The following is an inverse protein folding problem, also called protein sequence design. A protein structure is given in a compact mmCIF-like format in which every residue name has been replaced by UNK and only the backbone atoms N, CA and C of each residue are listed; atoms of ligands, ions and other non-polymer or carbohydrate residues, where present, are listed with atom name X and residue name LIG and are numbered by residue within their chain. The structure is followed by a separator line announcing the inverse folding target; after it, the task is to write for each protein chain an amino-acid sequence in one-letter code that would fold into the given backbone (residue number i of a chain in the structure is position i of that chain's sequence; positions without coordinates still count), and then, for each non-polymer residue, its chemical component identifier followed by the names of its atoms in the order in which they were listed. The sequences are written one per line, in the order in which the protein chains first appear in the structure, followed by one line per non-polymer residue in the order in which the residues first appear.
data_IF_033528759678
#
_entry.id   IF_033528759678
#
_cell.length_a   1.000
_cell.length_b   1.000
_cell.length_c   1.000
_cell.angle_alpha   90.00
_cell.angle_beta   90.00
_cell.angle_gamma   90.00
#
_symmetry.space_group_name_H-M   'P 1'
#
loop_
_entity.id
_entity.type
_entity.pdbx_description
1 polymer ?
#
# COMPACT_ATOMS: atom_id res chain seq x y z
N UNK A 1 7.17 -11.51 9.24
CA UNK A 1 7.65 -10.45 10.01
C UNK A 1 8.49 -9.10 9.19
N UNK A 2 8.29 -7.93 9.49
CA UNK A 2 9.16 -6.80 9.01
C UNK A 2 10.45 -7.10 9.95
N UNK A 3 11.43 -7.22 9.61
CA UNK A 3 12.55 -6.08 10.77
C UNK A 3 12.88 -4.97 10.49
N UNK A 4 12.52 -4.59 11.98
CA UNK A 4 13.20 -3.24 11.67
C UNK A 4 14.74 -2.63 12.69
N UNK A 5 14.60 -3.26 13.28
CA UNK A 5 16.33 -3.54 13.88
C UNK A 5 17.07 -4.58 13.55
N UNK A 6 17.53 -4.79 12.71
CA UNK A 6 18.68 -5.87 12.62
C UNK A 6 19.34 -6.34 13.83
N UNK A 7 19.99 -7.77 13.72
CA UNK A 7 20.86 -8.17 14.88
C UNK A 7 22.44 -7.36 14.28
N UNK A 8 22.56 -7.68 15.61
CA UNK A 8 23.84 -6.73 16.41
C UNK A 8 24.65 -5.20 15.95
N UNK A 9 22.81 -4.87 15.92
CA UNK A 9 22.52 -3.12 15.94
C UNK A 9 23.06 -2.62 16.90
N UNK A 10 23.77 -1.43 16.87
CA UNK A 10 24.59 -0.56 18.55
C UNK A 10 23.32 -0.17 19.10
N UNK A 11 23.15 0.18 20.37
CA UNK A 11 22.06 0.55 20.75
C UNK A 11 23.39 1.93 21.85
N UNK A 12 22.23 2.97 22.00
CA UNK A 12 20.86 2.62 22.11
C UNK A 12 20.70 3.12 20.59
N UNK A 13 19.57 3.12 19.82
CA UNK A 13 19.09 3.19 18.84
C UNK A 13 17.73 3.22 18.32
N UNK A 14 17.26 4.49 17.67
CA UNK A 14 15.57 4.84 16.97
C UNK A 14 15.95 4.30 15.35
N UNK A 15 14.25 3.97 15.23
CA UNK A 15 14.16 3.15 13.96
C UNK A 15 12.66 3.77 13.80
N UNK A 16 12.46 4.08 12.46
CA UNK A 16 10.53 3.93 12.48
C UNK A 16 10.23 3.57 10.87
N UNK A 17 9.25 2.86 11.12
CA UNK A 17 8.81 2.48 9.31
C UNK A 17 7.31 2.88 9.50
N UNK A 18 6.80 3.60 8.57
CA UNK A 18 5.22 3.37 8.12
C UNK A 18 4.54 2.30 7.38
N UNK A 19 3.76 2.03 8.43
CA UNK A 19 2.67 0.70 7.66
C UNK A 19 1.24 1.19 7.42
N UNK A 20 0.28 0.40 7.03
CA UNK A 20 -0.80 1.08 6.48
C UNK A 20 -1.96 -0.20 6.47
N UNK A 21 -3.58 0.19 6.63
CA UNK A 21 -4.11 -0.60 7.05
C UNK A 21 -3.82 -1.97 6.23
N UNK A 22 -4.29 -3.19 6.41
CA UNK A 22 -4.69 -4.56 5.42
C UNK A 22 -6.05 -4.35 4.94
N UNK A 23 -7.18 -3.91 5.54
CA UNK A 23 -8.54 -4.04 5.19
C UNK A 23 -9.18 -2.80 4.95
N UNK A 24 -10.58 -2.44 4.23
CA UNK A 24 -10.90 -1.36 3.76
C UNK A 24 -11.71 -1.10 5.43
N UNK A 25 -11.69 0.36 5.49
CA UNK A 25 -12.34 0.95 6.61
C UNK A 25 -12.06 0.22 8.02
N UNK A 26 -11.19 -0.16 8.12
CA UNK A 26 -10.35 -0.65 9.08
C UNK A 26 -9.74 0.50 10.43
N UNK A 27 -10.21 0.81 11.35
CA UNK A 27 -10.61 1.58 12.41
C UNK A 27 -9.67 1.66 13.83
N UNK A 28 -8.41 0.09 13.32
CA UNK A 28 -7.90 -0.37 14.49
C UNK A 28 -6.81 -0.70 13.92
N UNK A 29 -5.72 -1.12 14.35
CA UNK A 29 -4.48 -2.13 13.88
C UNK A 29 -3.64 -2.79 15.35
N UNK A 30 -3.56 -4.37 15.05
CA UNK A 30 -2.63 -4.35 16.09
C UNK A 30 -0.98 -4.58 15.81
N UNK A 31 -0.46 -4.05 16.67
CA UNK A 31 1.22 -3.99 16.66
C UNK A 31 1.42 -5.12 17.19
N UNK A 32 2.22 -5.84 16.97
CA UNK A 32 3.01 -7.39 17.32
C UNK A 32 4.28 -7.61 17.38
N UNK A 33 4.93 -6.98 18.59
CA UNK A 33 6.47 -6.58 19.02
C UNK A 33 6.95 -8.23 18.74
N UNK A 34 7.89 -8.37 18.06
CA UNK A 34 8.41 -9.98 17.60
C UNK A 34 10.25 -9.47 18.09
N UNK A 35 10.70 -10.87 18.16
CA UNK A 35 11.73 -10.70 18.24
C UNK A 35 12.59 -12.48 17.57
N UNK A 36 13.33 -12.08 16.60
CA UNK A 36 13.90 -13.30 16.10
C UNK A 36 14.42 -13.06 14.54
N UNK A 37 14.80 -13.75 14.24
CA UNK A 37 15.03 -14.07 12.48
C UNK A 37 14.47 -14.97 11.20
N UNK A 38 13.13 -15.47 11.97
CA UNK A 38 12.48 -16.33 11.07
C UNK A 38 11.29 -15.12 10.29
N UNK A 39 11.12 -15.30 8.96
CA UNK A 39 10.43 -14.44 8.05
C UNK A 39 9.06 -14.89 8.41
N UNK A 40 8.14 -15.79 9.46
CA UNK A 40 6.62 -15.85 9.50
C UNK A 40 7.18 -15.44 11.37
N UNK A 41 5.96 -14.73 11.66
CA UNK A 41 5.80 -14.03 13.00
C UNK A 41 5.30 -15.01 13.79
N UNK A 42 4.71 -16.30 13.47
CA UNK A 42 4.56 -17.27 14.83
C UNK A 42 5.73 -18.02 14.81
N UNK A 43 6.97 -18.10 14.78
CA UNK A 43 8.20 -18.23 14.40
C UNK A 43 8.82 -18.12 15.23
N UNK A 44 8.78 -16.75 15.94
CA UNK A 44 9.48 -15.77 16.81
C UNK A 44 8.87 -15.81 17.99
N UNK A 45 9.85 -15.23 19.15
CA UNK A 45 9.68 -14.94 20.27
C UNK A 45 8.27 -13.68 20.19
N UNK A 46 7.25 -13.84 20.93
CA UNK A 46 6.60 -12.54 20.77
C UNK A 46 6.96 -11.63 22.31
N UNK A 47 7.82 -10.57 22.22
CA UNK A 47 7.65 -9.17 23.19
C UNK A 47 6.83 -8.55 23.63
N UNK A 48 5.77 -8.55 22.74
CA UNK A 48 4.42 -8.11 23.34
C UNK A 48 3.50 -7.61 22.28
N UNK A 49 2.20 -7.17 22.66
CA UNK A 49 1.18 -6.95 21.78
C UNK A 49 0.44 -5.67 22.16
N UNK A 50 0.13 -4.63 21.25
CA UNK A 50 -1.12 -3.48 21.80
C UNK A 50 -1.53 -2.79 19.99
N UNK A 51 -2.21 -2.21 20.98
CA UNK A 51 -3.45 -1.70 19.84
C UNK A 51 -3.60 -0.35 19.23
N UNK A 52 -3.64 0.12 18.34
CA UNK A 52 -3.99 1.41 18.11
C UNK A 52 -5.56 1.68 17.36
N UNK A 53 -6.26 2.45 18.18
CA UNK A 53 -7.55 2.58 17.56
C UNK A 53 -7.60 3.94 16.90
N UNK A 54 -8.79 4.24 16.78
CA UNK A 54 -9.55 5.59 16.18
C UNK A 54 -8.81 6.09 14.93
N UNK A 55 -8.77 5.42 14.04
CA UNK A 55 -8.32 5.76 12.54
C UNK A 55 -9.09 5.69 12.03
N UNK A 56 -9.50 6.65 11.10
CA UNK A 56 -10.28 7.33 10.43
C UNK A 56 -11.03 5.97 9.47
N UNK A 57 -11.77 5.62 8.66
CA UNK A 57 -12.23 4.52 7.86
C UNK A 57 -11.69 5.40 6.77
N UNK A 58 -10.81 4.41 5.67
CA UNK A 58 -10.32 4.80 4.18
C UNK A 58 -10.40 3.21 3.72
N UNK A 59 -9.85 3.83 2.60
CA UNK A 59 -9.17 2.73 1.18
C UNK A 59 -7.80 1.65 2.32
N UNK A 60 -8.01 0.32 1.79
CA UNK A 60 -6.17 -0.07 2.68
C UNK A 60 -5.66 0.01 2.05
N UNK A 61 -4.23 0.71 2.66
CA UNK A 61 -3.01 1.10 2.44
C UNK A 61 -2.84 2.68 2.48
N UNK A 62 -4.05 3.58 2.55
CA UNK A 62 -4.24 4.87 2.57
C UNK A 62 -3.64 5.25 4.06
N UNK A 63 -4.11 4.74 5.29
CA UNK A 63 -3.50 5.21 6.61
C UNK A 63 -2.24 5.22 6.71
N UNK A 64 -1.50 5.93 7.08
CA UNK A 64 -0.16 5.60 7.18
C UNK A 64 0.13 5.79 8.75
N UNK A 65 0.67 4.88 9.17
CA UNK A 65 0.62 4.59 10.55
C UNK A 65 2.29 4.67 10.85
N UNK A 66 2.55 5.17 11.63
CA UNK A 66 4.16 5.45 11.87
C UNK A 66 4.79 4.50 13.02
N UNK A 67 5.06 3.93 13.11
CA UNK A 67 5.85 2.67 13.92
C UNK A 67 6.91 3.15 14.13
N UNK A 68 7.82 3.35 15.67
CA UNK A 68 9.30 3.54 16.05
C UNK A 68 9.60 2.57 16.96
N UNK A 69 10.46 2.02 16.56
CA UNK A 69 11.11 1.52 17.83
C UNK A 69 12.15 2.53 18.30
N UNK A 70 12.43 2.71 19.74
CA UNK A 70 13.60 3.29 20.89
C UNK A 70 14.03 2.32 21.73
N UNK A 71 15.26 1.95 21.35
CA UNK A 71 16.37 1.28 22.28
C UNK A 71 17.13 1.76 22.88
N UNK A 72 17.04 2.44 24.07
CA UNK A 72 18.09 2.76 25.13
C UNK A 72 19.38 1.95 25.46
N UNK A 73 20.10 2.54 26.12
CA UNK A 73 21.36 1.88 26.37
C UNK A 73 21.38 0.70 27.43
N UNK A 74 20.03 1.08 27.84
CA UNK A 74 20.05 -0.57 29.35
C UNK A 74 19.25 -1.50 28.08
N UNK A 75 19.65 -1.36 27.19
CA UNK A 75 18.27 -2.47 26.42
C UNK A 75 16.70 -2.43 26.50
N UNK A 76 16.32 -1.37 27.38
CA UNK A 76 14.98 -1.22 27.45
C UNK A 76 14.35 -0.81 26.01
N UNK A 77 13.17 -1.76 25.57
CA UNK A 77 12.38 -1.28 24.01
C UNK A 77 11.13 -0.87 24.18
N UNK A 78 11.70 0.72 23.52
CA UNK A 78 10.11 1.57 23.94
C UNK A 78 9.36 1.49 21.94
N UNK A 79 8.44 0.49 22.01
CA UNK A 79 7.34 1.25 20.62
C UNK A 79 5.90 1.54 20.52
N UNK A 80 6.41 2.76 20.07
CA UNK A 80 4.86 3.60 19.66
C UNK A 80 4.41 3.72 18.32
N UNK A 81 3.34 3.52 18.20
CA UNK A 81 2.90 3.50 16.70
C UNK A 81 1.24 5.05 16.82
N UNK A 82 1.94 5.34 15.91
CA UNK A 82 1.14 7.19 15.67
C UNK A 82 0.43 7.07 14.22
N UNK A 83 -0.56 7.21 13.99
CA UNK A 83 -1.37 7.63 13.08
C UNK A 83 -0.84 9.14 12.56
N UNK A 84 -0.56 9.33 11.36
CA UNK A 84 -0.02 10.33 10.75
C UNK A 84 -1.59 11.28 10.61
N UNK A 85 -2.72 11.03 10.30
CA UNK A 85 -3.46 11.66 10.09
C UNK A 85 -4.27 12.15 11.43
N UNK A 86 -4.56 11.72 12.38
CA UNK A 86 -5.01 11.97 13.57
C UNK A 86 -4.24 12.09 14.17
N UNK A 87 -2.53 11.88 14.48
CA UNK A 87 -1.90 12.29 15.56
C UNK A 87 -2.12 11.11 16.80
N UNK A 88 -3.43 10.41 16.90
CA UNK A 88 -3.22 9.31 17.95
C UNK A 88 -2.28 8.62 17.68
N UNK A 89 -1.68 8.14 19.00
CA UNK A 89 -0.38 7.74 19.38
C UNK A 89 -0.81 6.34 20.57
N UNK A 90 -0.47 5.31 20.30
CA UNK A 90 -0.42 4.51 21.63
C UNK A 90 1.43 3.53 21.61
N UNK A 91 1.62 3.47 22.64
CA UNK A 91 3.12 3.07 23.42
C UNK A 91 3.13 1.57 23.89
N UNK A 92 4.03 0.85 23.78
CA UNK A 92 4.38 -0.54 24.99
C UNK A 92 6.06 0.01 25.30
N UNK A 93 5.72 -0.25 26.87
CA UNK A 93 8.02 -0.25 26.99
C UNK A 93 7.63 -1.76 27.34
N UNK A 94 8.78 -2.35 27.13
CA UNK A 94 9.10 -3.97 26.89
C UNK A 94 10.25 -3.90 27.93
N UNK A 95 10.20 -3.68 29.11
CA UNK A 95 11.79 -3.79 30.24
C UNK A 95 12.00 -5.44 30.20
N UNK A 96 11.37 -6.61 30.19
CA UNK A 96 12.23 -7.63 30.42
C UNK A 96 12.19 -9.08 28.71
N UNK A 97 12.17 -7.73 27.42
CA UNK A 97 11.87 -8.57 26.21
C UNK A 97 13.13 -9.80 26.35
N UNK A 98 14.47 -9.31 26.86
CA UNK A 98 15.57 -9.71 25.86
C UNK A 98 15.89 -11.10 26.63
N UNK A 99 15.16 -11.65 28.34
CA UNK A 99 16.13 -12.22 28.75
C UNK A 99 16.46 -13.84 27.75
N UNK A 100 16.90 -13.63 26.61
CA UNK A 100 17.62 -15.23 25.96
C UNK A 100 19.18 -15.78 26.51
N UNK A 101 19.24 -16.53 26.87
CA UNK A 101 20.18 -17.29 26.72
C UNK A 101 20.98 -17.19 25.60
N UNK A 102 22.48 -17.12 25.74
CA UNK A 102 22.88 -17.13 24.86
C UNK A 102 22.97 -18.54 23.95
N UNK A 103 22.49 -19.67 24.23
CA UNK A 103 21.98 -20.95 24.15
C UNK A 103 21.03 -20.64 23.38
N UNK A 104 19.74 -20.13 23.91
CA UNK A 104 18.59 -19.53 23.18
C UNK A 104 18.98 -18.56 21.59
N UNK A 105 19.53 -18.13 21.85
CA UNK A 105 20.00 -17.00 20.46
C UNK A 105 21.19 -18.18 19.78
N UNK A 106 21.78 -18.91 20.12
CA UNK A 106 22.11 -19.76 19.21
C UNK A 106 21.35 -20.91 18.20
N UNK A 107 20.33 -21.68 19.26
CA UNK A 107 19.17 -22.52 18.71
C UNK A 107 18.33 -21.48 17.90
N UNK A 108 18.09 -20.16 18.02
CA UNK A 108 16.87 -19.80 17.07
C UNK A 108 17.67 -19.47 15.84
N UNK A 109 19.11 -18.85 16.08
CA UNK A 109 19.73 -19.02 14.59
C UNK A 109 20.06 -19.57 13.83
N UNK A 110 20.70 -21.14 14.10
CA UNK A 110 20.12 -22.29 13.35
C UNK A 110 18.84 -22.85 13.58
N UNK A 111 17.87 -23.00 13.92
CA UNK A 111 16.29 -23.27 13.53
C UNK A 111 16.20 -22.12 12.14
N UNK A 112 16.51 -21.20 12.34
CA UNK A 112 16.30 -20.06 11.13
C UNK A 112 16.99 -20.56 9.82
N UNK A 113 18.50 -20.90 10.29
CA UNK A 113 19.48 -21.60 9.22
C UNK A 113 18.40 -22.72 8.72
N UNK A 114 18.52 -23.84 9.16
CA UNK A 114 17.70 -24.40 9.07
C UNK A 114 16.27 -24.73 7.94
N UNK A 115 15.78 -23.81 8.65
CA UNK A 115 14.52 -24.11 7.67
C UNK A 115 14.42 -22.89 6.46
N UNK A 116 15.54 -22.16 5.95
CA UNK A 116 15.51 -20.90 5.47
C UNK A 116 15.04 -20.84 4.00
N UNK A 117 15.31 -21.89 3.47
CA UNK A 117 14.56 -22.75 2.46
C UNK A 117 12.91 -22.47 2.18
N UNK A 118 12.53 -23.31 3.06
CA UNK A 118 11.01 -23.14 3.59
C UNK A 118 10.48 -22.13 3.72
N UNK A 119 11.11 -21.41 4.88
CA UNK A 119 10.81 -20.28 4.99
C UNK A 119 10.74 -19.07 3.98
N UNK A 120 11.52 -19.24 2.97
CA UNK A 120 11.60 -18.54 1.88
C UNK A 120 10.45 -18.71 0.38
N UNK A 121 10.15 -19.71 0.44
CA UNK A 121 9.26 -20.04 0.11
C UNK A 121 7.87 -19.26 0.58
N UNK A 122 7.61 -19.79 1.88
CA UNK A 122 6.09 -18.99 2.80
C UNK A 122 6.47 -18.01 2.57
N UNK A 123 7.13 -17.40 2.36
CA UNK A 123 7.29 -15.64 2.47
C UNK A 123 6.98 -15.10 0.88
N UNK A 124 7.75 -15.79 -0.12
CA UNK A 124 7.24 -15.80 -1.58
C UNK A 124 5.56 -16.09 -1.69
N UNK A 125 5.15 -17.19 -1.39
CA UNK A 125 3.68 -17.41 -1.27
C UNK A 125 3.05 -16.42 -0.67
N UNK A 126 2.86 -15.89 0.41
CA UNK A 126 2.46 -14.92 1.51
C UNK A 126 2.72 -13.58 0.49
N UNK A 127 3.88 -13.01 -0.42
CA UNK A 127 3.88 -11.84 -1.02
C UNK A 127 3.23 -11.53 -2.64
N UNK A 128 2.83 -12.56 -2.93
CA UNK A 128 2.43 -13.31 -3.91
C UNK A 128 0.47 -13.04 -3.49
N UNK A 129 0.13 -13.23 -2.91
CA UNK A 129 -1.28 -13.74 -2.43
C UNK A 129 -1.22 -12.08 -1.48
N UNK A 130 -0.50 -11.56 -1.29
CA UNK A 130 -1.00 -9.83 -0.54
C UNK A 130 -1.04 -9.13 -2.02
N UNK A 131 0.14 -9.12 -3.05
CA UNK A 131 -0.22 -8.83 -3.81
C UNK A 131 -1.09 -8.70 -4.86
N UNK A 132 -1.37 -10.08 -5.02
CA UNK A 132 -2.85 -10.43 -5.75
C UNK A 132 -3.85 -9.76 -5.00
N UNK A 133 -4.22 -9.74 -4.25
CA UNK A 133 -4.94 -8.92 -3.27
C UNK A 133 -5.22 -7.21 -3.31
N UNK A 134 -3.84 -6.79 -3.48
CA UNK A 134 -3.95 -5.72 -3.44
C UNK A 134 -4.29 -4.96 -4.86
N UNK A 135 -4.12 -5.79 -6.00
CA UNK A 135 -4.21 -6.13 -7.59
C UNK A 135 -5.75 -5.58 -7.52
N UNK A 136 -6.63 -6.97 -6.79
CA UNK A 136 -7.87 -6.74 -7.06
C UNK A 136 -8.16 -5.19 -6.08
N UNK A 137 -8.10 -4.71 -5.27
CA UNK A 137 -8.50 -4.01 -5.03
C UNK A 137 -8.04 -2.68 -5.57
N UNK A 138 -6.85 -2.28 -6.44
CA UNK A 138 -6.75 -1.00 -7.50
C UNK A 138 -7.57 -1.35 -8.91
N UNK A 139 -7.40 -3.15 -8.96
CA UNK A 139 -8.61 -2.90 -10.14
C UNK A 139 -10.74 -2.56 -9.66
N UNK A 140 -10.78 -2.48 -8.57
CA UNK A 140 -11.74 -1.54 -7.94
C UNK A 140 -11.85 -0.28 -8.07
N UNK A 141 -10.42 0.13 -7.54
CA UNK A 141 -10.17 2.04 -7.85
C UNK A 141 -10.69 1.79 -9.45
N UNK A 142 -10.19 1.29 -10.22
CA UNK A 142 -9.60 1.79 -11.74
C UNK A 142 -11.84 1.81 -12.12
N UNK A 143 -12.17 1.05 -11.56
CA UNK A 143 -13.88 1.25 -12.16
C UNK A 143 -14.59 2.27 -11.37
N UNK A 144 -14.30 2.60 -10.56
CA UNK A 144 -14.90 3.52 -9.49
C UNK A 144 -14.38 5.02 -10.36
N UNK A 145 -12.98 5.10 -10.51
CA UNK A 145 -12.42 6.55 -10.98
C UNK A 145 -12.75 6.46 -12.34
N UNK A 146 -13.12 5.56 -13.23
CA UNK A 146 -13.13 5.73 -14.68
C UNK A 146 -14.79 5.18 -14.52
N UNK A 147 -15.44 5.70 -13.83
CA UNK A 147 -17.19 5.44 -13.31
C UNK A 147 -17.67 5.82 -15.27
N UNK A 148 -18.21 5.25 -16.04
CA UNK A 148 -19.29 5.57 -17.08
C UNK A 148 -18.27 5.89 -18.37
N UNK A 149 -16.97 5.95 -18.14
CA UNK A 149 -15.72 5.90 -19.33
C UNK A 149 -15.39 4.39 -19.88
N UNK A 150 -16.05 3.21 -19.27
CA UNK A 150 -15.09 2.21 -19.41
C UNK A 150 -16.53 1.58 -20.14
N UNK A 151 -16.09 0.75 -21.13
CA UNK A 151 -17.02 -0.32 -22.13
C UNK A 151 -17.25 -1.07 -21.28
N UNK A 152 -18.80 -1.73 -21.40
CA UNK A 152 -19.57 -2.83 -20.53
C UNK A 152 -19.10 -4.46 -20.82
N UNK A 153 -18.14 -4.74 -21.73
CA UNK A 153 -17.47 -5.86 -21.82
C UNK A 153 -16.03 -5.67 -21.47
N UNK A 154 -15.29 -4.77 -21.18
CA UNK A 154 -14.22 -4.47 -20.40
C UNK A 154 -14.01 -4.31 -18.97
N UNK A 155 -15.36 -4.00 -18.19
CA UNK A 155 -16.00 -3.76 -16.93
C UNK A 155 -16.08 -5.05 -16.49
N UNK A 156 -16.73 -6.11 -17.29
CA UNK A 156 -17.49 -7.39 -17.33
C UNK A 156 -16.30 -8.16 -17.22
N UNK A 157 -15.26 -7.92 -18.43
CA UNK A 157 -14.01 -9.06 -18.22
C UNK A 157 -13.01 -8.67 -16.97
N UNK A 158 -13.29 -7.88 -16.89
CA UNK A 158 -12.13 -7.43 -15.04
C UNK A 158 -13.35 -8.12 -14.01
N UNK A 159 -14.45 -7.60 -14.12
CA UNK A 159 -14.68 -8.35 -13.10
C UNK A 159 -15.08 -9.62 -12.76
N UNK A 160 -14.92 -10.82 -14.23
CA UNK A 160 -14.78 -12.15 -13.95
C UNK A 160 -13.41 -12.25 -13.94
N UNK A 161 -12.11 -11.56 -13.74
CA UNK A 161 -11.08 -12.20 -13.78
C UNK A 161 -10.51 -11.54 -12.05
N UNK A 162 -11.31 -10.38 -11.38
CA UNK A 162 -11.43 -9.94 -10.24
C UNK A 162 -11.91 -11.58 -9.54
N UNK A 163 -12.78 -11.51 -9.81
CA UNK A 163 -13.74 -12.79 -9.26
C UNK A 163 -12.89 -14.73 -9.19
N UNK A 164 -12.33 -14.89 -10.47
CA UNK A 164 -11.41 -15.98 -10.42
C UNK A 164 -9.85 -16.12 -9.81
N UNK A 165 -9.59 -14.68 -9.32
CA UNK A 165 -8.00 -14.18 -8.71
C UNK A 165 -9.06 -14.51 -7.67
N UNK A 166 -9.57 -13.80 -6.97
CA UNK A 166 -10.14 -13.79 -5.29
C UNK A 166 -10.38 -15.55 -5.29
N UNK A 167 -11.48 -16.27 -5.95
CA UNK A 167 -11.49 -17.33 -5.75
C UNK A 167 -10.21 -18.21 -5.48
N UNK A 168 -9.44 -17.97 -6.75
CA UNK A 168 -7.91 -18.82 -6.50
C UNK A 168 -7.25 -18.77 -5.14
N UNK A 169 -6.74 -17.11 -4.37
CA UNK A 169 -6.74 -16.68 -2.97
C UNK A 169 -7.67 -17.88 -2.10
N UNK A 170 -8.48 -17.56 -2.03
CA UNK A 170 -9.51 -18.16 -1.15
C UNK A 170 -9.43 -20.03 -1.12
N UNK A 171 -9.39 -20.42 -2.35
CA UNK A 171 -9.01 -21.52 -2.31
C UNK A 171 -7.71 -22.31 -2.23
N UNK A 172 -6.57 -21.06 -2.05
CA UNK A 172 -5.21 -21.43 -1.80
C UNK A 172 -4.33 -22.20 -3.16
N UNK A 173 -4.95 -22.17 -4.23
CA UNK A 173 -4.13 -22.41 -5.40
C UNK A 173 -3.10 -22.30 -5.59
N UNK A 174 -2.12 -23.14 -6.47
CA UNK A 174 -0.70 -23.07 -6.63
C UNK A 174 0.16 -20.85 -7.13
N UNK A 175 1.04 -21.05 -6.38
CA UNK A 175 1.32 -19.66 -6.83
C UNK A 175 1.66 -19.32 -8.06
N UNK A 176 2.44 -20.33 -8.99
CA UNK A 176 1.92 -20.19 -10.73
C UNK A 176 0.65 -19.86 -11.09
N UNK A 177 -0.41 -20.50 -10.63
CA UNK A 177 -1.71 -19.89 -10.87
C UNK A 177 -1.99 -18.63 -10.93
N UNK A 178 -2.07 -17.94 -9.43
CA UNK A 178 -2.14 -17.12 -8.82
C UNK A 178 -1.11 -15.97 -9.68
N UNK A 179 -0.10 -16.06 -10.22
CA UNK A 179 0.84 -15.14 -10.83
C UNK A 179 0.15 -14.87 -12.19
N UNK A 180 -0.18 -16.02 -13.20
CA UNK A 180 -0.69 -15.97 -13.97
C UNK A 180 -2.04 -15.12 -14.16
N UNK A 181 -2.61 -15.33 -13.03
CA UNK A 181 -4.50 -15.02 -12.65
C UNK A 181 -3.97 -13.06 -12.69
N UNK A 182 -3.09 -12.84 -11.70
CA UNK A 182 -2.36 -11.36 -11.74
C UNK A 182 -1.56 -10.54 -12.66
N UNK A 183 -1.20 -11.13 -13.51
CA UNK A 183 -0.28 -10.88 -14.81
C UNK A 183 -1.80 -10.51 -15.57
N UNK A 184 -3.24 -11.58 -15.49
CA UNK A 184 -3.90 -11.32 -16.60
C UNK A 184 -4.97 -10.25 -16.72
N UNK A 185 -5.06 -10.14 -14.74
CA UNK A 185 -5.88 -8.70 -14.77
C UNK A 185 -5.20 -7.34 -15.05
N UNK A 186 -3.53 -7.65 -14.48
CA UNK A 186 -3.30 -6.34 -14.65
C UNK A 186 -2.74 -5.45 -16.01
N UNK A 187 -2.71 -6.57 -16.97
CA UNK A 187 -2.75 -6.47 -18.47
C UNK A 187 -4.04 -5.61 -18.95
N UNK A 188 -5.03 -6.12 -17.82
CA UNK A 188 -6.45 -5.88 -18.51
C UNK A 188 -7.23 -4.76 -18.19
N UNK A 189 -6.48 -3.84 -16.78
CA UNK A 189 -6.04 -2.69 -16.36
C UNK A 189 -5.66 -2.11 -16.81
N UNK A 190 -4.50 -2.22 -17.61
CA UNK A 190 -3.22 -1.66 -18.07
C UNK A 190 -4.11 -0.84 -19.36
N UNK A 191 -4.75 -1.64 -20.23
CA UNK A 191 -5.70 -1.52 -21.07
C UNK A 191 -6.68 -0.79 -21.07
N UNK A 192 -8.04 -1.43 -20.02
CA UNK A 192 -8.62 -0.38 -19.42
C UNK A 192 -8.28 1.33 -19.67
N UNK A 193 -7.27 1.36 -18.38
CA UNK A 193 -6.76 2.40 -18.49
C UNK A 193 -6.03 3.41 -19.16
N UNK A 194 -5.59 2.75 -19.81
CA UNK A 194 -5.01 3.51 -21.54
C UNK A 194 -6.74 3.93 -22.11
N UNK A 195 -7.57 3.05 -22.43
CA UNK A 195 -8.80 3.38 -23.21
C UNK A 195 -9.24 4.81 -22.21
N UNK A 196 -9.65 4.45 -21.26
CA UNK A 196 -10.57 5.55 -20.31
C UNK A 196 -8.98 6.94 -20.50
N UNK A 197 -7.98 7.14 -20.55
CA UNK A 197 -7.16 8.40 -20.70
C UNK A 197 -7.45 8.96 -22.06
N UNK A 198 -7.49 7.95 -22.95
CA UNK A 198 -7.87 8.34 -24.71
C UNK A 198 -9.21 9.39 -24.77
N UNK A 199 -10.19 8.29 -24.19
CA UNK A 199 -11.86 8.83 -23.89
C UNK A 199 -11.52 10.46 -23.38
N UNK A 200 -10.72 10.38 -22.15
CA UNK A 200 -10.85 11.55 -21.43
C UNK A 200 -10.04 12.91 -22.44
N UNK A 201 -8.90 12.92 -23.33
CA UNK A 201 -8.36 13.59 -24.05
C UNK A 201 -9.45 13.75 -25.28
N UNK A 202 -9.87 12.76 -25.80
CA UNK A 202 -11.10 13.36 -26.84
C UNK A 202 -12.05 14.03 -26.60
N UNK A 203 -12.99 13.89 -24.89
CA UNK A 203 -14.04 14.98 -24.80
C UNK A 203 -13.42 16.26 -24.41
N UNK A 204 -12.16 16.60 -23.87
CA UNK A 204 -11.24 17.77 -23.95
C UNK A 204 -11.39 18.58 -25.11
N UNK A 205 -10.76 17.56 -25.77
CA UNK A 205 -10.38 18.37 -27.27
C UNK A 205 -12.02 19.08 -28.32
N UNK A 206 -13.10 17.58 -28.03
CA UNK A 206 -14.11 18.05 -28.42
C UNK A 206 -15.00 19.46 -27.78
N UNK A 207 -14.45 19.43 -26.28
CA UNK A 207 -14.90 20.76 -25.54
C UNK A 207 -14.39 22.00 -26.02
N UNK A 208 -13.20 21.90 -26.25
CA UNK A 208 -12.23 23.51 -26.34
C UNK A 208 -12.66 23.53 -28.02
N UNK A 209 -12.70 22.63 -28.75
CA UNK A 209 -13.12 22.69 -30.07
C UNK A 209 -15.06 23.58 -30.20
N UNK A 210 -15.63 23.56 -29.56
CA UNK A 210 -17.00 23.68 -29.61
C UNK A 210 -17.22 25.47 -28.88
N UNK A 211 -16.41 25.65 -28.31
CA UNK A 211 -16.32 27.16 -27.11
C UNK A 211 -15.44 27.80 -28.04
N UNK A 212 -14.81 27.42 -29.03
CA UNK A 212 -13.57 27.82 -30.40
C UNK A 212 -14.75 28.39 -31.56
N UNK A 213 -16.24 27.85 -31.55
CA UNK A 213 -16.91 27.49 -32.85
C UNK A 213 -18.20 28.22 -32.28
N UNK A 214 -18.32 29.18 -31.35
CA UNK A 214 -19.58 29.91 -30.66
C UNK A 214 -18.99 31.58 -30.53
N UNK A 215 -17.00 32.03 -30.57
CA UNK A 215 -16.79 33.01 -31.09
C UNK A 215 -17.34 34.00 -31.92
N UNK A 216 -17.18 33.43 -33.41
CA UNK A 216 -17.11 33.74 -34.83
C UNK A 216 -18.59 34.22 -35.06
N UNK A 217 -19.43 34.41 -34.42
CA UNK A 217 -21.08 35.05 -34.99
C UNK A 217 -20.88 36.55 -34.20
N UNK A 218 -19.90 37.69 -33.65
CA UNK A 218 -20.48 38.91 -33.55
C UNK A 218 -19.44 39.64 -34.49
N UNK A 219 -19.39 39.94 -35.30
CA UNK A 219 -18.65 41.31 -36.39
C UNK A 219 -19.40 42.20 -36.34
N UNK A 220 -19.84 43.52 -36.17
CA UNK A 220 -20.16 44.68 -35.96
C UNK A 220 -19.72 45.94 -35.98
N UNK A 221 -18.77 46.22 -36.26
CA UNK A 221 -17.61 47.84 -36.46
C UNK A 221 -18.30 48.49 -34.81
N UNK A 222 -17.16 49.00 -34.58
CA UNK A 222 -16.99 50.58 -34.80
C UNK A 222 -15.80 50.83 -34.47
N UNK A 223 -14.93 51.76 -34.49
CA UNK A 223 -13.22 51.73 -34.53
C UNK A 223 -13.43 52.41 -32.90
N UNK A 224 -12.19 52.04 -32.44
CA UNK A 224 -11.13 53.25 -32.11
C UNK A 224 -10.03 52.64 -31.44
N UNK A 225 -8.53 53.26 -32.30
CA UNK A 225 -7.58 53.17 -32.03
C UNK A 225 -7.10 53.78 -30.95
N UNK A 226 -6.37 52.72 -29.41
CA UNK A 226 -5.80 53.15 -28.62
C UNK A 226 -4.02 52.77 -28.92
N UNK A 227 -3.13 53.59 -29.06
CA UNK A 227 -2.06 53.14 -28.89
C UNK A 227 -1.27 53.12 -27.19
N UNK A 228 -0.75 52.18 -26.60
CA UNK A 228 -0.57 52.19 -25.22
C UNK A 228 1.07 51.59 -25.40
N UNK A 229 2.12 52.61 -25.76
CA UNK A 229 3.68 52.62 -25.62
C UNK A 229 4.16 51.50 -24.40
N UNK A 230 4.76 50.90 -24.57
CA UNK A 230 5.85 50.18 -23.36
C UNK A 230 7.03 51.02 -23.17
N UNK A 231 6.48 50.99 -21.73
CA UNK A 231 7.81 51.70 -21.12
C UNK A 231 8.61 50.44 -20.23
N UNK A 232 9.95 50.21 -20.95
CA UNK A 232 11.02 49.58 -19.92
C UNK A 232 11.48 49.83 -18.62
N UNK A 233 11.48 49.72 -17.62
CA UNK A 233 12.50 49.82 -16.46
C UNK A 233 12.69 48.32 -15.59
#
# INVERSE_FOLDING_TARGET
MTPLVPRNTTIPVSKSQVFSTAENNQTAVDIHVLQGERPMAKDNKSLGMFRLDGIPPAMRGLPQIEVTFDIDANGIVNVSAKDKATNKEQKITITNGSNLSEEDIDKMVKEAEANAAEDKKKKEEAEIKNNATSLIGSAERIVKDFEGKIDSADKDKLDEQKAALQKAIDENKPVDELKKLSDELQQTMFSISQKAYEAVQKEEQSTASSENASSEENKGSDDDVIDAEYTKE
#
